data_IF_694394155385
#
_entry.id   IF_694394155385
#
_cell.length_a   1.000
_cell.length_b   1.000
_cell.length_c   1.000
_cell.angle_alpha   90.00
_cell.angle_beta   90.00
_cell.angle_gamma   90.00
#
_symmetry.space_group_name_H-M   'P 1'
#
loop_
_entity.id
_entity.type
_entity.pdbx_description
1 polymer ?
#
# COMPACT_ATOMS: atom_id res chain seq x y z
N UNK A 1 -1.30 -6.03 0.27
CA UNK A 1 -0.49 -5.22 0.50
C UNK A 1 0.98 -4.99 1.68
N UNK A 2 0.94 -6.00 2.12
CA UNK A 2 1.91 -6.67 2.91
C UNK A 2 3.50 -7.71 1.93
N UNK A 3 2.63 -8.21 1.14
CA UNK A 3 3.79 -9.26 -0.18
C UNK A 3 3.93 -8.34 -1.40
N UNK A 4 3.11 -6.87 -1.68
CA UNK A 4 3.29 -6.26 -2.68
C UNK A 4 4.73 -5.30 -1.72
N UNK A 5 4.78 -4.83 -0.68
CA UNK A 5 5.28 -4.43 -0.15
C UNK A 5 7.20 -4.74 -0.11
N UNK A 6 6.61 -5.80 0.49
CA UNK A 6 7.94 -7.22 0.49
C UNK A 6 8.46 -7.35 -0.81
N UNK A 7 7.64 -7.79 -1.72
CA UNK A 7 8.63 -8.07 -3.44
C UNK A 7 8.88 -6.36 -3.81
N UNK A 8 8.37 -5.06 -3.03
CA UNK A 8 9.04 -4.03 -3.70
C UNK A 8 10.09 -4.30 -3.01
N UNK A 9 10.38 -4.45 -1.99
CA UNK A 9 11.84 -4.29 -1.09
C UNK A 9 12.93 -5.59 -1.56
N UNK A 10 12.69 -6.67 -1.88
CA UNK A 10 13.35 -7.68 -2.30
C UNK A 10 12.50 -8.48 -3.46
N UNK A 11 13.65 -8.35 -3.88
CA UNK A 11 14.11 -9.55 -5.27
C UNK A 11 15.05 -11.05 -4.69
N UNK A 12 14.34 -12.06 -4.82
CA UNK A 12 15.20 -13.35 -5.17
C UNK A 12 16.06 -12.85 -5.87
N UNK A 13 17.30 -13.63 -5.38
CA UNK A 13 18.14 -13.53 -6.24
C UNK A 13 19.25 -15.64 -5.78
N UNK A 14 19.29 -16.14 -7.13
CA UNK A 14 20.36 -17.46 -6.79
C UNK A 14 21.17 -17.34 -5.99
N UNK A 15 21.22 -17.84 -4.61
CA UNK A 15 21.81 -17.95 -3.64
C UNK A 15 21.84 -16.91 -2.47
N UNK A 16 20.80 -15.96 -2.62
CA UNK A 16 20.59 -15.15 -1.93
C UNK A 16 19.24 -14.53 -1.78
N UNK A 17 18.11 -15.40 -1.22
CA UNK A 17 16.49 -15.22 -0.93
C UNK A 17 16.16 -13.62 -0.30
N UNK A 18 16.63 -13.03 0.10
CA UNK A 18 16.09 -12.51 0.80
C UNK A 18 17.11 -10.85 0.06
N UNK A 19 17.81 -11.04 -0.65
CA UNK A 19 18.38 -9.94 -2.05
C UNK A 19 17.36 -8.26 -1.81
N UNK A 20 18.00 -7.61 -1.86
CA UNK A 20 17.36 -6.15 -1.97
C UNK A 20 16.95 -6.05 -3.15
N UNK A 21 16.04 -5.32 -3.25
CA UNK A 21 15.05 -5.26 -4.92
C UNK A 21 16.01 -4.52 -5.59
N UNK A 22 16.76 -4.17 -6.18
CA UNK A 22 18.54 -3.46 -6.84
C UNK A 22 17.48 -1.95 -8.00
N UNK A 23 15.70 -2.68 -8.12
CA UNK A 23 15.04 -2.13 -9.50
C UNK A 23 15.79 -2.20 -10.90
N UNK A 24 16.72 -2.87 -11.33
CA UNK A 24 17.07 -2.91 -12.45
C UNK A 24 16.29 -4.35 -13.11
N UNK A 25 15.13 -4.64 -13.21
CA UNK A 25 14.46 -5.24 -13.25
C UNK A 25 13.14 -4.62 -13.32
N UNK A 26 12.89 -4.07 -15.03
CA UNK A 26 11.41 -3.40 -14.99
C UNK A 26 10.28 -4.21 -14.94
N UNK A 27 10.59 -5.39 -15.39
CA UNK A 27 9.50 -6.31 -15.25
C UNK A 27 8.82 -7.15 -13.97
N UNK A 28 9.96 -7.20 -13.15
CA UNK A 28 9.70 -6.95 -11.45
C UNK A 28 9.10 -5.89 -11.10
N UNK A 29 9.55 -5.01 -11.13
CA UNK A 29 8.84 -3.84 -10.31
C UNK A 29 7.50 -3.56 -11.01
N UNK A 30 7.70 -3.46 -12.31
CA UNK A 30 6.35 -3.36 -13.45
C UNK A 30 4.76 -4.36 -12.57
N UNK A 31 5.50 -5.78 -12.40
CA UNK A 31 4.47 -6.27 -11.80
C UNK A 31 3.82 -5.79 -10.29
N UNK A 32 4.90 -5.60 -9.50
CA UNK A 32 4.42 -5.17 -8.32
C UNK A 32 3.67 -3.68 -8.09
N UNK A 33 4.04 -2.56 -8.92
CA UNK A 33 3.15 -1.91 -8.84
C UNK A 33 2.18 -2.08 -9.97
N UNK A 34 1.91 -2.54 -10.96
CA UNK A 34 0.37 -3.41 -10.98
C UNK A 34 -0.48 -3.90 -10.20
N UNK A 35 0.22 -4.72 -9.31
CA UNK A 35 -0.77 -5.19 -8.19
C UNK A 35 -0.83 -3.94 -6.78
N UNK A 36 -0.17 -2.94 -6.69
CA UNK A 36 -0.40 -2.13 -6.19
C UNK A 36 -1.22 -1.37 -6.82
N UNK A 37 -1.54 -0.32 -8.08
CA UNK A 37 -2.76 -0.08 -9.06
C UNK A 37 -4.19 -1.14 -8.51
N UNK A 38 -4.19 -2.20 -8.95
CA UNK A 38 -5.14 -2.92 -8.36
C UNK A 38 -5.77 -2.76 -6.71
N UNK A 39 -4.38 -2.72 -5.74
CA UNK A 39 -4.64 -2.33 -4.31
C UNK A 39 -5.95 -0.80 -4.67
N UNK A 40 -4.63 0.29 -5.52
CA UNK A 40 -5.76 1.34 -5.23
C UNK A 40 -6.88 1.50 -5.75
N UNK A 41 -7.39 0.73 -6.81
CA UNK A 41 -8.45 0.40 -7.36
C UNK A 41 -9.85 -0.22 -6.11
N UNK A 42 -9.66 -1.06 -5.47
CA UNK A 42 -10.29 -1.67 -4.55
C UNK A 42 -10.60 -0.76 -3.34
N UNK A 43 -9.21 0.33 -3.04
CA UNK A 43 -9.32 0.79 -1.94
C UNK A 43 -10.26 2.23 -1.90
N UNK A 44 -10.44 3.02 -3.24
CA UNK A 44 -11.43 3.27 -3.68
C UNK A 44 -12.60 3.29 -3.25
N UNK A 45 -13.06 1.91 -3.92
CA UNK A 45 -14.45 1.22 -4.06
C UNK A 45 -14.46 1.45 -1.91
N UNK A 46 -13.67 0.46 -1.38
CA UNK A 46 -14.02 0.86 0.28
C UNK A 46 -13.84 1.84 0.97
N UNK A 47 -13.08 2.91 0.20
CA UNK A 47 -13.39 4.47 1.44
C UNK A 47 -14.64 4.58 1.00
N UNK A 48 -15.48 4.87 -0.91
CA UNK A 48 -15.87 4.93 -1.11
C UNK A 48 -17.51 4.29 -0.08
N UNK A 49 -17.39 3.46 0.02
CA UNK A 49 -18.28 2.89 1.20
C UNK A 49 -18.23 3.07 2.62
N UNK A 50 -17.42 3.62 2.90
CA UNK A 50 -16.48 3.97 4.16
C UNK A 50 -17.30 5.72 4.98
N UNK A 51 -17.25 6.25 3.86
CA UNK A 51 -16.93 7.54 3.44
C UNK A 51 -18.65 7.89 3.68
N UNK A 52 -19.74 7.37 2.64
CA UNK A 52 -21.01 7.25 3.19
C UNK A 52 -21.50 6.71 4.36
N UNK A 53 -20.90 6.40 5.57
CA UNK A 53 -21.12 6.23 7.04
C UNK A 53 -20.11 7.17 8.10
N UNK A 54 -19.27 7.37 7.37
CA UNK A 54 -18.61 8.28 8.25
C UNK A 54 -17.09 9.04 7.34
N UNK A 55 -17.54 10.15 7.06
CA UNK A 55 -17.33 11.65 6.35
C UNK A 55 -15.12 11.41 6.36
N UNK A 56 -14.85 11.23 8.07
CA UNK A 56 -13.73 11.36 8.04
C UNK A 56 -12.66 10.62 7.46
N UNK A 57 -12.91 9.21 6.66
CA UNK A 57 -12.15 8.14 5.86
C UNK A 57 -11.97 8.87 4.82
N UNK A 58 -12.73 9.68 4.10
CA UNK A 58 -12.15 10.30 3.15
C UNK A 58 -10.41 11.18 2.41
N UNK A 59 -10.43 10.43 1.21
CA UNK A 59 -8.83 10.75 0.82
C UNK A 59 -7.80 10.15 1.00
N UNK A 60 -8.15 8.70 1.14
CA UNK A 60 -7.01 7.71 1.54
C UNK A 60 -6.78 7.45 0.15
N UNK A 61 -7.43 7.18 -0.46
CA UNK A 61 -7.34 6.83 -2.10
C UNK A 61 -6.29 7.63 -2.38
N UNK A 62 -6.79 8.76 -2.60
CA UNK A 62 -6.34 9.91 -3.71
C UNK A 62 -4.93 10.00 -3.14
N UNK A 63 -4.43 9.94 -1.68
CA UNK A 63 -2.95 9.94 -0.99
C UNK A 63 -2.50 8.76 -1.38
N UNK A 64 -3.00 7.54 -1.27
CA UNK A 64 -2.15 6.27 -1.73
C UNK A 64 -2.14 5.75 -3.54
N UNK A 65 -3.01 6.89 -4.31
CA UNK A 65 -2.98 7.20 -5.60
C UNK A 65 -1.31 8.34 -6.33
N UNK A 66 -1.07 9.26 -5.35
CA UNK A 66 -0.17 10.09 -5.54
C UNK A 66 1.02 9.46 -4.83
N UNK A 67 0.81 8.67 -3.51
CA UNK A 67 2.18 7.84 -3.50
C UNK A 67 2.91 7.07 -4.40
N UNK A 68 1.53 5.97 -5.02
CA UNK A 68 2.16 4.90 -5.99
C UNK A 68 2.32 6.15 -7.50
N UNK A 69 2.42 7.00 -8.11
CA UNK A 69 2.63 7.62 -8.87
C UNK A 69 3.86 8.41 -8.78
N UNK A 70 4.30 8.42 -7.64
CA UNK A 70 5.56 9.06 -7.04
C UNK A 70 7.03 8.06 -6.81
N UNK A 71 6.15 6.57 -6.96
CA UNK A 71 7.14 5.56 -6.52
C UNK A 71 7.25 5.46 -5.20
N UNK A 72 6.48 5.80 -4.35
CA UNK A 72 6.57 6.09 -2.63
C UNK A 72 6.08 4.51 -2.17
N UNK A 73 6.29 3.92 -2.42
CA UNK A 73 5.67 2.10 -1.58
C UNK A 73 5.78 1.92 -0.24
N UNK A 74 6.96 1.71 0.01
CA UNK A 74 7.99 1.63 1.12
C UNK A 74 8.26 2.61 2.07
N UNK A 75 8.80 3.98 1.85
CA UNK A 75 9.10 5.10 2.15
C UNK A 75 8.80 5.54 3.02
N UNK A 76 9.93 6.18 3.97
CA UNK A 76 9.69 6.61 5.81
C UNK A 76 8.50 7.66 5.93
N UNK A 77 7.86 8.16 4.87
CA UNK A 77 6.60 9.32 4.67
C UNK A 77 5.40 9.21 3.38
N UNK A 78 4.73 9.26 3.72
CA UNK A 78 3.56 9.49 2.39
C UNK A 78 3.63 8.62 1.33
N UNK A 79 4.18 7.19 1.62
CA UNK A 79 4.05 6.12 0.63
C UNK A 79 2.33 4.96 1.34
N UNK A 80 2.70 4.43 0.16
CA UNK A 80 1.62 3.40 -0.34
C UNK A 80 1.36 2.98 1.01
N UNK A 81 2.73 2.37 1.68
CA UNK A 81 2.50 1.28 2.87
C UNK A 81 2.06 2.19 3.86
N UNK A 82 2.33 3.47 4.08
CA UNK A 82 2.06 4.43 5.32
C UNK A 82 0.18 4.82 5.04
N UNK A 83 -0.08 5.16 3.99
CA UNK A 83 -1.32 5.33 3.54
C UNK A 83 -2.62 4.33 3.98
N UNK A 84 -1.96 2.76 3.28
CA UNK A 84 -2.71 2.05 3.68
C UNK A 84 -2.96 1.69 5.42
N UNK A 85 -1.77 1.71 6.22
CA UNK A 85 -1.82 1.72 7.74
C UNK A 85 -2.32 2.50 8.23
N UNK A 86 -2.21 3.55 8.34
CA UNK A 86 -3.31 4.73 8.79
C UNK A 86 -4.99 4.37 8.96
N UNK A 87 -5.44 4.49 7.54
CA UNK A 87 -6.93 3.79 7.10
C UNK A 87 -7.13 2.03 7.82
N UNK A 88 -5.86 1.46 7.87
CA UNK A 88 -6.46 0.12 8.66
C UNK A 88 -6.48 0.82 10.71
N UNK A 89 -5.43 1.01 10.99
CA UNK A 89 -5.64 2.29 12.19
C UNK A 89 -6.60 2.65 12.45
N UNK A 90 -7.38 3.22 11.80
CA UNK A 90 -8.04 4.23 11.80
C UNK A 90 -9.55 3.43 11.89
N UNK A 91 -9.71 2.74 10.96
CA UNK A 91 -10.73 1.60 11.24
C UNK A 91 -11.52 0.64 12.17
N UNK A 92 -9.79 0.34 12.41
CA UNK A 92 -9.97 -0.27 13.48
C UNK A 92 -10.20 0.23 15.07
N UNK A 93 -10.34 1.60 15.40
CA UNK A 93 -9.88 2.60 16.22
C UNK A 93 -11.85 2.77 16.49
N UNK A 94 -12.06 3.01 14.88
CA UNK A 94 -13.49 3.33 14.98
C UNK A 94 -14.41 1.97 15.19
N UNK A 95 -14.02 1.04 15.03
CA UNK A 95 -14.67 -0.34 15.53
C UNK A 95 -14.24 -0.45 16.86
N UNK A 96 -13.77 0.40 17.40
CA UNK A 96 -13.72 -0.12 18.81
C UNK A 96 -12.94 -1.72 19.13
N UNK A 97 -12.36 -2.25 18.41
CA UNK A 97 -11.65 -3.77 18.10
C UNK A 97 -10.21 -3.74 18.94
N UNK A 98 -9.80 -3.63 19.94
CA UNK A 98 -8.50 -3.71 20.56
C UNK A 98 -7.85 -4.53 19.98
N UNK A 99 -6.43 -4.44 19.67
CA UNK A 99 -5.29 -5.35 19.49
C UNK A 99 -4.76 -5.65 20.53
N UNK A 100 -4.78 -7.03 20.77
CA UNK A 100 -3.85 -8.05 21.73
C UNK A 100 -2.37 -8.52 21.40
#
# INVERSE_FOLDING_TARGET
>A
MRVACTAWQVRPDPGTPLAANDHLDPGWDGRVLAELAQIADVLDEVEAALVAVLARFAGYGDRFRAALDAGRITDPRDSCHQVWFELHEDLIATLGITRH
#
